data_IF_144757421124
#
_entry.id   IF_144757421124
#
_cell.length_a   1.000
_cell.length_b   1.000
_cell.length_c   1.000
_cell.angle_alpha   90.00
_cell.angle_beta   90.00
_cell.angle_gamma   90.00
#
_symmetry.space_group_name_H-M   'P 1'
#
loop_
_entity.id
_entity.type
_entity.pdbx_description
1 polymer ?
#
# COMPACT_ATOMS: atom_id res chain seq x y z
N UNK A 1 -5.32 -4.47 -19.87
CA UNK A 1 -6.08 -4.11 -18.32
C UNK A 1 -4.66 -4.04 -17.25
N UNK A 2 -4.47 -3.34 -16.02
CA UNK A 2 -4.44 -4.30 -14.87
C UNK A 2 -4.75 -4.93 -14.88
N UNK A 3 -4.29 -6.32 -14.54
CA UNK A 3 -4.95 -7.58 -13.41
C UNK A 3 -5.64 -7.41 -12.35
N UNK A 4 -6.87 -7.67 -12.20
CA UNK A 4 -7.73 -7.40 -10.87
C UNK A 4 -6.86 -8.32 -9.66
N UNK A 5 -7.05 -7.38 -8.48
CA UNK A 5 -6.87 -7.63 -6.86
C UNK A 5 -7.61 -8.58 -6.55
N UNK A 6 -7.46 -9.89 -5.88
CA UNK A 6 -8.61 -10.66 -5.01
C UNK A 6 -8.47 -10.14 -4.17
N UNK A 7 -9.78 -10.11 -3.65
CA UNK A 7 -10.52 -9.75 -2.51
C UNK A 7 -11.13 -10.49 -1.79
N UNK A 8 -11.24 -10.84 -0.54
CA UNK A 8 -11.09 -11.92 0.37
C UNK A 8 -11.27 -11.26 1.67
N UNK A 9 -12.28 -12.11 2.00
CA UNK A 9 -12.81 -11.55 3.56
C UNK A 9 -12.42 -12.29 4.49
N UNK A 10 -11.88 -11.87 5.71
CA UNK A 10 -11.28 -12.45 7.06
C UNK A 10 -9.61 -12.50 7.11
N UNK A 11 -8.72 -12.11 5.95
CA UNK A 11 -7.31 -12.34 5.68
C UNK A 11 -7.18 -11.14 5.97
N UNK A 12 -5.75 -11.40 6.89
CA UNK A 12 -4.66 -10.01 7.03
C UNK A 12 -4.07 -9.35 5.72
N UNK A 13 -4.43 -8.42 5.60
CA UNK A 13 -3.94 -7.32 4.05
C UNK A 13 -3.09 -6.25 4.45
N UNK A 14 -1.65 -6.04 3.82
CA UNK A 14 -1.28 -4.69 4.13
C UNK A 14 -1.58 -4.00 3.08
N UNK A 15 -2.13 -2.61 3.02
CA UNK A 15 -2.19 -1.45 2.27
C UNK A 15 -1.52 -0.39 1.73
N UNK A 16 -1.15 -0.09 0.64
CA UNK A 16 -0.33 0.65 0.26
C UNK A 16 -0.81 1.80 -0.60
N UNK A 17 -0.74 3.11 -0.33
CA UNK A 17 -1.15 4.35 -1.43
C UNK A 17 -0.34 5.19 -1.42
N UNK A 18 0.29 5.76 -2.60
CA UNK A 18 0.81 7.22 -2.68
C UNK A 18 0.16 8.68 -3.38
N UNK A 19 0.76 9.17 -2.10
CA UNK A 19 0.30 10.87 -3.30
C UNK A 19 0.52 10.90 -4.67
N UNK A 20 -0.04 11.93 -4.99
CA UNK A 20 0.31 12.24 -6.85
C UNK A 20 1.73 12.95 -6.56
N UNK A 21 2.28 12.45 -7.82
CA UNK A 21 3.88 13.53 -8.29
C UNK A 21 4.62 13.23 -6.92
N UNK A 22 4.44 12.16 -6.22
CA UNK A 22 5.71 11.42 -4.86
C UNK A 22 5.44 13.33 -4.25
N UNK A 23 4.32 14.03 -4.12
CA UNK A 23 4.04 15.11 -3.28
C UNK A 23 4.27 15.02 -1.92
N UNK A 24 4.65 15.74 -1.07
CA UNK A 24 5.04 15.30 0.75
C UNK A 24 3.39 15.68 1.60
N UNK A 25 1.93 15.74 0.55
CA UNK A 25 1.52 16.64 0.82
C UNK A 25 0.81 16.07 2.55
N UNK A 26 1.13 14.81 3.03
CA UNK A 26 0.81 14.18 4.19
C UNK A 26 1.71 15.08 5.22
N UNK A 27 2.63 16.06 5.22
CA UNK A 27 3.61 16.19 5.78
C UNK A 27 3.43 16.79 7.53
N UNK A 28 3.57 16.21 8.25
CA UNK A 28 2.86 16.36 9.71
C UNK A 28 3.12 17.95 9.76
N UNK A 29 3.08 18.44 9.31
CA UNK A 29 3.11 19.97 9.74
C UNK A 29 2.36 20.40 11.05
N UNK A 30 1.41 20.19 11.39
CA UNK A 30 0.22 19.73 12.49
C UNK A 30 0.00 18.71 13.03
N UNK A 31 0.28 18.62 14.25
CA UNK A 31 -0.43 17.12 14.61
C UNK A 31 -1.80 16.78 14.32
N UNK A 32 -3.07 17.88 13.96
CA UNK A 32 -3.94 16.93 13.75
C UNK A 32 -4.27 16.93 12.22
N UNK A 33 -3.45 17.27 11.28
CA UNK A 33 -3.54 16.95 9.53
C UNK A 33 -3.37 14.80 9.94
N UNK A 34 -1.93 14.45 10.52
CA UNK A 34 -2.10 13.50 10.33
C UNK A 34 -3.16 12.60 11.18
N UNK A 35 -3.44 13.15 12.30
CA UNK A 35 -4.73 12.81 13.21
C UNK A 35 -5.71 12.46 12.43
N UNK A 36 -6.20 13.57 11.67
CA UNK A 36 -7.26 13.86 11.10
C UNK A 36 -7.61 12.52 9.83
N UNK A 37 -6.61 12.25 9.45
CA UNK A 37 -6.19 11.63 8.62
C UNK A 37 -6.75 10.15 9.11
N UNK A 38 -6.31 9.93 10.14
CA UNK A 38 -6.30 8.43 11.22
C UNK A 38 -7.71 8.39 11.47
N UNK A 39 -8.45 9.85 11.66
CA UNK A 39 -9.82 9.34 11.89
C UNK A 39 -10.66 8.97 10.98
N UNK A 40 -10.30 9.54 9.99
CA UNK A 40 -11.53 9.27 9.31
C UNK A 40 -11.02 7.67 8.07
N UNK A 41 -9.60 7.75 8.44
CA UNK A 41 -9.52 6.03 7.63
C UNK A 41 -10.04 5.08 9.20
N UNK A 42 -10.33 5.39 10.26
CA UNK A 42 -10.49 4.47 11.30
C UNK A 42 -12.37 4.27 11.36
N UNK A 43 -12.94 5.73 11.08
CA UNK A 43 -13.86 5.96 10.56
C UNK A 43 -14.62 4.93 9.61
N UNK A 44 -14.07 4.95 8.66
CA UNK A 44 -14.21 4.19 7.44
C UNK A 44 -14.36 2.78 7.59
N UNK A 45 -12.85 2.10 8.30
CA UNK A 45 -12.96 0.81 8.92
C UNK A 45 -13.79 0.59 10.22
N UNK A 46 -14.41 1.10 11.05
CA UNK A 46 -15.19 1.08 11.90
C UNK A 46 -17.13 0.79 11.09
N UNK A 47 -17.22 1.84 10.06
CA UNK A 47 -17.98 1.73 9.07
C UNK A 47 -18.03 0.38 7.79
N UNK A 48 -17.47 -0.25 7.95
CA UNK A 48 -17.27 -1.39 6.94
C UNK A 48 -17.11 -3.23 7.36
N UNK A 49 -16.58 -2.68 8.78
CA UNK A 49 -16.39 -3.80 9.68
C UNK A 49 -15.09 -4.39 9.46
N UNK A 50 -13.93 -3.56 9.13
CA UNK A 50 -12.34 -3.69 9.12
C UNK A 50 -11.92 -3.47 10.55
N UNK A 51 -11.19 -4.37 10.32
CA UNK A 51 -10.10 -4.65 11.39
C UNK A 51 -8.73 -3.90 11.19
N UNK A 52 -8.41 -2.92 11.99
CA UNK A 52 -7.11 -2.72 12.01
C UNK A 52 -5.99 -3.00 13.04
N UNK A 53 -5.00 -3.32 12.15
CA UNK A 53 -3.98 -3.84 12.68
C UNK A 53 -2.75 -3.13 13.06
N UNK A 54 -2.82 -1.80 12.26
CA UNK A 54 -1.41 -1.05 12.40
C UNK A 54 -1.49 0.07 11.00
N UNK A 55 -1.21 1.34 11.45
CA UNK A 55 -1.03 2.33 10.64
C UNK A 55 -0.03 3.10 10.52
N UNK A 56 1.41 3.55 9.51
CA UNK A 56 1.92 4.12 9.19
C UNK A 56 1.66 5.54 8.35
N UNK A 57 1.53 6.77 8.59
CA UNK A 57 1.48 7.85 7.30
C UNK A 57 2.80 8.30 7.27
N UNK A 58 3.12 8.54 5.88
CA UNK A 58 4.66 9.06 5.53
C UNK A 58 4.23 10.18 4.60
N UNK A 59 4.80 11.75 4.64
CA UNK A 59 4.39 12.56 4.35
C UNK A 59 3.86 12.24 2.48
N UNK A 60 4.18 11.36 1.88
CA UNK A 60 3.92 10.96 0.24
C UNK A 60 2.98 9.67 0.50
N UNK A 61 2.93 8.94 1.15
CA UNK A 61 2.71 7.83 1.30
C UNK A 61 1.96 7.21 2.53
N UNK A 62 0.89 6.33 2.75
CA UNK A 62 0.84 5.50 3.79
C UNK A 62 0.75 3.78 3.53
N UNK A 63 0.86 2.89 4.84
CA UNK A 63 1.26 1.97 4.87
C UNK A 63 0.27 1.50 6.00
N UNK A 64 -0.90 0.61 5.63
CA UNK A 64 -2.05 -0.03 6.48
C UNK A 64 -1.66 -1.30 6.65
N UNK A 65 -2.02 -1.93 7.84
CA UNK A 65 -2.35 -3.65 7.87
C UNK A 65 -4.13 -3.50 8.68
N UNK A 66 -4.75 -4.17 7.80
CA UNK A 66 -5.90 -4.48 8.02
C UNK A 66 -6.30 -6.16 8.07
N UNK A 67 -7.40 -5.99 8.31
CA UNK A 67 -8.25 -7.89 8.14
C UNK A 67 -9.72 -6.83 8.13
N UNK A 68 -10.17 -7.12 6.80
CA UNK A 68 -11.68 -7.03 6.64
C UNK A 68 -12.47 -8.17 7.30
N UNK A 69 -13.98 -7.90 7.72
CA UNK A 69 -14.68 -8.84 8.07
C UNK A 69 -15.66 -9.71 6.70
N UNK A 70 -15.40 -8.69 6.04
CA UNK A 70 -16.01 -8.75 4.75
C UNK A 70 -15.05 -8.63 3.51
N UNK A 71 -15.60 -9.11 2.05
CA UNK A 71 -14.79 -9.01 1.27
C UNK A 71 -14.67 -7.67 0.07
N UNK A 72 -14.94 -6.64 1.13
CA UNK A 72 -15.02 -5.43 0.99
C UNK A 72 -14.01 -3.79 1.17
N UNK A 73 -12.08 -4.76 0.86
CA UNK A 73 -11.39 -3.34 0.95
C UNK A 73 -11.77 -2.32 0.15
N UNK A 74 -12.17 -2.89 -1.55
CA UNK A 74 -12.19 -1.68 -2.33
C UNK A 74 -13.08 -0.81 -1.99
N UNK A 75 -14.52 -1.13 -1.34
CA UNK A 75 -15.36 0.20 -0.88
C UNK A 75 -14.59 0.59 0.47
N UNK A 76 -14.16 0.13 1.35
CA UNK A 76 -13.35 0.62 2.46
C UNK A 76 -12.59 1.84 2.17
N UNK A 77 -11.53 1.45 1.00
CA UNK A 77 -10.48 1.95 0.27
C UNK A 77 -10.39 3.28 -0.01
N UNK A 78 -11.66 3.10 -0.97
CA UNK A 78 -12.80 4.32 -1.97
C UNK A 78 -13.12 5.48 -0.64
N UNK A 79 -13.83 4.89 0.12
CA UNK A 79 -14.56 5.96 1.13
C UNK A 79 -13.37 6.70 2.02
N UNK A 80 -12.39 5.87 2.18
CA UNK A 80 -11.62 6.20 3.33
C UNK A 80 -10.02 7.53 2.34
N UNK A 81 -10.06 7.05 1.31
CA UNK A 81 -9.41 8.12 0.56
C UNK A 81 -10.47 9.23 0.00
N UNK A 82 -11.26 8.76 -0.41
CA UNK A 82 -12.12 10.11 -0.69
C UNK A 82 -12.69 10.95 0.60
N UNK A 83 -12.48 10.44 1.44
CA UNK A 83 -12.76 11.57 2.48
C UNK A 83 -11.43 11.46 3.39
N UNK A 84 -10.37 11.36 2.84
CA UNK A 84 -9.01 12.15 3.88
C UNK A 84 -8.40 13.07 2.30
N UNK A 85 -9.05 12.72 1.21
CA UNK A 85 -8.12 13.68 0.56
C UNK A 85 -9.20 14.92 0.51
N UNK A 86 -10.51 15.05 0.11
CA UNK A 86 -11.37 16.20 1.22
C UNK A 86 -11.09 17.07 2.54
N UNK A 87 -10.65 16.07 3.31
CA UNK A 87 -9.79 16.56 4.32
C UNK A 87 -8.43 17.08 4.20
N UNK A 88 -7.58 17.38 3.57
CA UNK A 88 -6.49 17.09 3.50
C UNK A 88 -6.36 18.79 2.50
N UNK A 89 -7.42 18.24 1.58
CA UNK A 89 -7.38 20.11 0.39
C UNK A 89 -7.96 21.14 1.10
N UNK A 90 -8.93 20.82 2.30
CA UNK A 90 -9.53 21.51 3.23
C UNK A 90 -8.95 22.45 3.81
N UNK A 91 -7.81 21.54 4.94
CA UNK A 91 -6.67 21.38 5.82
C UNK A 91 -5.70 22.44 5.15
N UNK A 92 -4.86 22.24 4.07
CA UNK A 92 -4.19 23.16 3.15
C UNK A 92 -4.44 24.22 2.70
N UNK A 93 -5.82 24.82 2.83
CA UNK A 93 -6.39 25.47 2.04
C UNK A 93 -6.65 26.79 3.47
N UNK A 94 -7.06 25.74 5.03
CA UNK A 94 -6.44 26.45 5.98
C UNK A 94 -5.12 27.19 6.46
N UNK A 95 -4.31 26.56 6.08
CA UNK A 95 -2.48 26.53 6.45
C UNK A 95 -2.12 27.36 5.18
N UNK A 96 -3.30 27.79 4.33
CA UNK A 96 -2.75 29.08 3.19
C UNK A 96 -1.91 28.51 1.87
N UNK A 97 -2.23 27.16 1.68
CA UNK A 97 -1.73 26.50 0.42
C UNK A 97 -2.77 26.71 -0.47
N UNK A 98 -2.07 26.84 -1.71
CA UNK A 98 -3.38 26.18 -2.71
C UNK A 98 -3.46 24.52 -2.26
N UNK A 99 -4.72 24.68 -2.52
CA UNK A 99 -5.09 22.60 -2.50
C UNK A 99 -5.06 21.68 -3.77
N UNK A 100 -4.51 21.09 -3.65
CA UNK A 100 -4.08 19.99 -4.91
C UNK A 100 -5.13 19.63 -5.57
N UNK A 101 -5.60 19.47 -6.92
CA UNK A 101 -6.69 18.68 -7.54
C UNK A 101 -6.54 17.30 -7.37
N UNK A 102 -5.79 17.01 -6.98
CA UNK A 102 -5.68 15.48 -6.39
C UNK A 102 -4.55 14.55 -5.26
N UNK A 103 -5.15 14.19 -4.37
CA UNK A 103 -4.15 13.80 -2.91
C UNK A 103 -3.68 12.82 -3.61
N UNK A 104 -4.17 11.97 -4.13
CA UNK A 104 -3.79 10.37 -3.84
C UNK A 104 -3.27 10.51 -5.75
N UNK A 105 -2.12 9.50 -6.09
CA UNK A 105 -2.41 9.34 -7.23
C UNK A 105 -3.18 8.30 -8.13
N UNK A 106 -2.90 8.51 -9.27
CA UNK A 106 -3.77 7.69 -10.19
C UNK A 106 -4.34 5.77 -10.23
N UNK A 107 -2.68 5.64 -9.83
CA UNK A 107 -2.57 4.05 -9.49
C UNK A 107 -3.39 3.19 -8.61
N UNK A 108 -4.25 1.98 -9.06
CA UNK A 108 -4.92 1.49 -8.03
C UNK A 108 -4.26 1.05 -6.61
N UNK A 109 -4.95 1.05 -5.87
CA UNK A 109 -4.12 0.81 -4.21
C UNK A 109 -3.56 -0.23 -4.69
N UNK A 110 -2.80 -0.31 -3.91
CA UNK A 110 -1.90 -1.83 -3.62
C UNK A 110 -2.59 -2.80 -2.48
N UNK A 111 -3.24 -3.98 -2.48
CA UNK A 111 -3.29 -4.59 -1.57
C UNK A 111 -2.58 -5.75 -1.66
N UNK A 112 -1.82 -6.25 -0.39
CA UNK A 112 -0.89 -7.52 -0.29
C UNK A 112 -1.45 -8.45 1.01
N UNK A 113 -1.96 -9.45 0.01
CA UNK A 113 -2.40 -10.39 1.53
C UNK A 113 -1.13 -11.09 2.60
N UNK A 114 -1.37 -11.12 3.51
CA UNK A 114 -0.38 -11.78 4.04
C UNK A 114 -0.80 -13.36 4.41
N UNK A 115 -0.32 -14.45 4.06
CA UNK A 115 -0.21 -15.51 4.05
C UNK A 115 0.27 -16.28 5.33
N UNK A 116 0.85 -15.81 6.38
CA UNK A 116 1.52 -16.73 7.46
C UNK A 116 2.36 -15.30 8.00
N UNK A 117 2.50 -16.26 9.64
CA UNK A 117 3.00 -15.40 10.87
C UNK A 117 4.45 -14.66 9.93
N UNK A 118 4.96 -15.11 9.47
CA UNK A 118 5.95 -14.28 8.85
C UNK A 118 5.89 -13.48 8.10
N UNK A 119 4.60 -13.28 6.96
CA UNK A 119 4.54 -12.48 6.62
C UNK A 119 3.41 -10.66 7.01
N UNK A 120 3.09 -11.72 8.11
CA UNK A 120 2.71 -10.71 9.25
C UNK A 120 3.24 -9.92 10.29
N UNK A 121 4.40 -10.91 10.55
CA UNK A 121 5.38 -10.22 11.23
C UNK A 121 6.14 -9.03 10.28
N UNK A 122 6.62 -9.37 9.29
CA UNK A 122 7.26 -8.96 8.30
C UNK A 122 6.90 -7.45 8.17
N UNK A 123 5.52 -7.24 7.47
CA UNK A 123 4.45 -6.43 7.35
C UNK A 123 4.20 -4.82 8.48
N UNK A 124 4.00 -5.88 9.80
CA UNK A 124 4.19 -5.20 11.06
C UNK A 124 5.33 -4.17 11.20
N UNK A 125 6.66 -4.83 11.14
CA UNK A 125 7.81 -4.28 11.31
C UNK A 125 8.00 -3.13 10.20
N UNK A 126 7.91 -3.89 9.19
CA UNK A 126 8.09 -2.62 7.74
C UNK A 126 7.33 -1.40 7.78
N UNK A 127 5.77 -1.19 8.40
CA UNK A 127 5.11 -0.02 8.49
C UNK A 127 5.65 0.58 9.36
N UNK A 128 6.08 -0.05 10.65
CA UNK A 128 6.25 0.55 11.99
C UNK A 128 8.08 1.47 11.82
N UNK A 129 8.66 0.81 10.76
CA UNK A 129 10.12 1.03 10.71
C UNK A 129 10.34 1.98 9.47
N UNK A 130 9.47 2.34 8.85
CA UNK A 130 9.34 3.45 7.22
C UNK A 130 10.03 4.35 8.00
N UNK A 131 9.61 5.23 8.53
CA UNK A 131 10.11 6.26 8.93
C UNK A 131 11.54 6.42 8.65
N UNK A 132 12.07 5.46 9.43
CA UNK A 132 13.43 5.22 9.73
C UNK A 132 14.42 4.19 8.63
N UNK A 133 13.64 3.97 8.11
CA UNK A 133 14.30 3.75 6.75
C UNK A 133 13.95 4.34 5.50
N UNK A 134 13.21 5.39 5.72
CA UNK A 134 13.43 6.44 4.69
C UNK A 134 14.24 7.74 5.09
N UNK A 135 15.27 7.71 6.85
CA UNK A 135 16.20 9.14 7.32
C UNK A 135 15.04 10.29 7.51
N UNK A 136 13.98 10.09 7.71
CA UNK A 136 12.62 11.02 8.32
C UNK A 136 13.23 11.32 9.49
N UNK A 137 13.69 10.44 10.95
CA UNK A 137 14.00 10.38 11.90
C UNK A 137 14.82 9.18 12.48
N UNK A 138 15.66 9.35 13.78
CA UNK A 138 16.67 8.36 14.05
C UNK A 138 16.08 6.93 14.70
N UNK A 139 15.03 7.19 15.25
CA UNK A 139 13.79 6.08 15.99
C UNK A 139 12.38 5.97 15.84
N UNK A 140 11.87 5.19 15.46
CA UNK A 140 10.20 4.97 14.94
C UNK A 140 9.67 5.83 16.23
N UNK A 141 10.09 6.22 17.57
CA UNK A 141 9.24 6.89 18.42
C UNK A 141 9.46 8.54 18.27
N UNK A 142 10.47 9.16 17.51
CA UNK A 142 10.89 10.34 17.19
C UNK A 142 9.78 10.58 16.31
N UNK A 143 9.20 9.90 15.30
CA UNK A 143 8.43 10.38 14.28
C UNK A 143 6.91 11.26 14.16
N UNK A 144 7.27 12.06 14.12
CA UNK A 144 6.06 13.74 14.78
C UNK A 144 4.08 13.10 14.68
N UNK A 145 4.02 12.35 13.56
CA UNK A 145 3.30 11.99 12.94
C UNK A 145 2.46 10.62 13.40
N UNK A 146 1.50 9.79 12.62
CA UNK A 146 0.79 8.56 12.81
C UNK A 146 1.88 7.47 12.67
N UNK A 147 2.29 6.67 13.59
CA UNK A 147 2.96 5.92 13.83
C UNK A 147 2.84 4.51 14.36
N UNK A 148 1.73 3.61 14.46
CA UNK A 148 1.63 2.61 15.27
C UNK A 148 2.04 2.18 16.32
N UNK A 149 2.17 2.40 17.40
CA UNK A 149 3.43 1.54 18.70
C UNK A 149 2.92 -0.17 18.06
N UNK A 150 3.90 -0.38 18.18
CA UNK A 150 3.89 -2.57 18.08
C UNK A 150 2.91 -2.63 19.75
N UNK A 151 3.63 -2.51 20.47
CA UNK A 151 3.08 -2.78 21.95
C UNK A 151 1.02 -2.50 21.71
N UNK A 152 0.44 -1.78 21.04
CA UNK A 152 -1.17 -2.00 20.80
C UNK A 152 -1.12 -2.89 19.85
N UNK A 153 -0.77 -3.43 19.23
CA UNK A 153 -1.65 -4.84 18.76
C UNK A 153 -1.80 -5.85 19.46
N UNK A 154 -1.61 -5.64 20.61
CA UNK A 154 -2.19 -6.44 21.60
C UNK A 154 -4.06 -6.41 22.11
N UNK A 155 -4.32 -5.70 21.18
CA UNK A 155 -5.13 -5.23 21.97
C UNK A 155 -6.01 -3.94 22.53
N UNK A 156 -4.65 -2.53 22.26
CA UNK A 156 -5.00 -1.68 22.49
C UNK A 156 -5.70 -0.46 21.99
N UNK A 157 -6.48 0.24 22.18
CA UNK A 157 -6.79 1.66 21.55
C UNK A 157 -6.19 2.85 21.57
N UNK A 158 -6.20 3.59 20.13
CA UNK A 158 -5.87 4.56 20.12
C UNK A 158 -7.25 5.41 20.05
N UNK A 159 -7.26 6.78 21.11
CA UNK A 159 -7.91 7.77 21.50
C UNK A 159 -8.10 8.81 20.31
N UNK A 160 -8.54 8.95 19.21
CA UNK A 160 -8.66 10.45 17.95
C UNK A 160 -9.96 11.22 18.22
N UNK A 161 -9.14 12.63 18.22
CA UNK A 161 -10.24 13.87 18.44
C UNK A 161 -10.59 13.89 17.14
N UNK A 162 -11.58 14.51 16.56
CA UNK A 162 -12.10 14.98 15.49
C UNK A 162 -11.96 16.26 15.02
N UNK A 163 -10.72 16.20 14.00
CA UNK A 163 -10.29 17.56 13.45
C UNK A 163 -11.30 18.44 13.67
N UNK A 164 -11.97 20.18 13.79
CA UNK A 164 -12.46 21.10 14.39
C UNK A 164 -12.65 21.14 12.46
N UNK A 165 -11.80 21.20 11.51
CA UNK A 165 -12.43 20.89 10.40
C UNK A 165 -13.19 20.17 9.28
N UNK A 166 -13.55 19.33 10.30
CA UNK A 166 -14.55 17.99 9.66
C UNK A 166 -15.51 18.16 10.55
N UNK A 167 -15.77 19.55 10.84
CA UNK A 167 -17.25 19.61 11.47
C UNK A 167 -18.65 19.33 10.64
N UNK A 168 -19.08 17.68 10.67
CA UNK A 168 -20.37 16.82 10.82
C UNK A 168 -21.15 16.53 11.58
N UNK A 169 -22.32 16.69 11.86
CA UNK A 169 -23.41 15.96 12.97
C UNK A 169 -23.15 14.47 13.03
N UNK A 170 -22.74 14.22 11.49
CA UNK A 170 -22.78 12.07 11.53
C UNK A 170 -21.45 11.68 12.48
N UNK A 171 -20.28 12.64 12.85
CA UNK A 171 -19.22 12.30 12.79
C UNK A 171 -18.67 12.72 14.62
N UNK A 172 -18.31 11.53 15.25
CA UNK A 172 -18.50 11.32 16.41
C UNK A 172 -17.49 12.66 16.87
N UNK A 173 -17.50 13.39 18.02
CA UNK A 173 -16.40 14.27 17.98
C UNK A 173 -15.11 13.86 18.95
N UNK A 174 -15.11 12.39 19.34
CA UNK A 174 -14.37 11.44 19.79
C UNK A 174 -14.40 9.66 19.48
N UNK A 175 -13.23 9.60 18.42
CA UNK A 175 -12.99 7.60 18.37
C UNK A 175 -12.07 6.92 19.16
N UNK A 176 -12.48 6.15 19.50
CA UNK A 176 -11.83 4.76 20.40
C UNK A 176 -11.38 4.47 19.42
N UNK A 177 -10.43 3.97 18.74
CA UNK A 177 -10.16 3.01 17.82
C UNK A 177 -9.09 1.60 18.30
N UNK A 178 -9.99 0.92 18.32
CA UNK A 178 -9.03 -0.61 18.58
C UNK A 178 -8.24 -1.26 18.05
N UNK A 179 -6.84 -1.24 17.95
CA UNK A 179 -5.85 -1.97 16.99
C UNK A 179 -6.10 -3.37 17.56
N UNK A 180 -6.78 -3.77 16.70
CA UNK A 180 -6.98 -5.53 16.90
C UNK A 180 -5.40 -6.35 16.58
N UNK A 181 -5.55 -7.35 17.33
CA UNK A 181 -4.67 -8.65 17.25
C UNK A 181 -4.96 -8.74 15.82
N UNK A 182 -3.48 -9.61 15.35
CA UNK A 182 -3.89 -10.06 13.58
C UNK A 182 -3.82 -11.27 14.19
N UNK A 183 -4.47 -11.50 13.45
CA UNK A 183 -5.46 -13.31 13.92
C UNK A 183 -3.78 -14.52 13.63
N UNK A 184 -3.44 -14.25 12.27
CA UNK A 184 -2.71 -15.22 11.42
C UNK A 184 -1.32 -15.03 12.46
N UNK A 185 -0.75 -14.08 12.74
CA UNK A 185 0.00 -13.66 13.50
C UNK A 185 -0.14 -14.33 15.22
N UNK A 186 -1.25 -14.00 15.92
CA UNK A 186 -1.65 -14.38 16.83
C UNK A 186 -1.34 -16.01 16.95
N UNK A 187 -1.95 -16.72 16.15
CA UNK A 187 -1.80 -18.53 15.69
C UNK A 187 -0.41 -18.99 16.07
N UNK A 188 0.36 -17.95 14.98
CA UNK A 188 1.85 -18.04 14.98
C UNK A 188 2.23 -18.13 16.23
N UNK A 189 2.10 -17.36 17.11
CA UNK A 189 2.41 -17.42 18.95
C UNK A 189 1.46 -17.89 19.52
N UNK A 190 0.47 -19.16 18.94
CA UNK A 190 0.17 -20.03 19.99
C UNK A 190 -1.18 -19.11 20.74
N UNK A 191 -1.45 -18.08 20.49
CA UNK A 191 -2.16 -17.06 21.17
C UNK A 191 -1.75 -16.09 21.90
N UNK A 192 -0.33 -16.29 22.30
CA UNK A 192 -0.03 -15.05 23.06
C UNK A 192 0.50 -13.66 22.79
N UNK A 193 -0.36 -13.58 22.61
CA UNK A 193 0.08 -11.72 22.06
C UNK A 193 0.96 -11.25 23.20
N UNK A 194 1.65 -11.16 24.42
CA UNK A 194 2.37 -10.72 25.07
C UNK A 194 3.84 -11.15 24.42
N UNK A 195 3.79 -12.49 23.86
CA UNK A 195 5.64 -13.07 23.27
C UNK A 195 5.51 -12.36 21.81
N UNK A 196 4.05 -12.15 21.16
CA UNK A 196 4.12 -11.78 19.63
C UNK A 196 4.91 -10.53 19.85
N UNK A 197 3.90 -9.19 20.89
CA UNK A 197 4.19 -7.53 21.17
C UNK A 197 6.00 -7.68 21.67
N UNK A 198 6.48 -8.60 22.48
CA UNK A 198 7.90 -8.81 22.56
C UNK A 198 8.69 -9.01 21.50
N UNK A 199 8.65 -9.72 20.68
CA UNK A 199 9.37 -10.37 19.89
C UNK A 199 9.62 -8.85 18.81
N UNK A 200 8.17 -8.52 18.38
CA UNK A 200 8.45 -7.45 17.51
C UNK A 200 8.85 -5.77 18.15
N UNK A 201 8.69 -5.91 19.35
CA UNK A 201 9.74 -4.91 20.01
C UNK A 201 10.99 -4.95 20.07
N UNK A 202 11.92 -6.08 19.91
CA UNK A 202 12.94 -6.17 20.01
C UNK A 202 13.28 -6.31 18.54
N UNK A 203 12.46 -7.11 17.57
CA UNK A 203 13.17 -6.74 16.59
C UNK A 203 13.09 -5.28 15.63
N UNK A 204 12.12 -4.78 15.93
CA UNK A 204 12.31 -2.99 16.25
C UNK A 204 13.29 -2.30 16.53
N UNK A 205 14.11 -2.95 17.80
CA UNK A 205 15.33 -2.11 18.34
C UNK A 205 16.80 -2.17 17.75
N UNK A 206 16.52 -3.76 16.98
CA UNK A 206 17.77 -4.65 16.15
C UNK A 206 17.95 -3.87 15.21
N UNK A 207 16.37 -3.81 14.32
CA UNK A 207 16.74 -2.91 12.87
C UNK A 207 16.70 -1.89 12.97
N UNK A 208 16.51 -0.63 14.43
CA UNK A 208 17.03 0.65 14.58
C UNK A 208 18.38 0.79 14.34
N UNK A 209 19.17 -0.43 14.90
CA UNK A 209 20.59 0.09 15.63
C UNK A 209 21.07 -0.43 13.94
N UNK A 210 20.68 -1.22 13.28
CA UNK A 210 21.30 -2.00 12.12
C UNK A 210 21.08 -0.87 10.94
N UNK A 211 19.97 -0.02 10.58
CA UNK A 211 19.92 1.18 9.63
C UNK A 211 20.25 2.27 10.69
N UNK A 212 20.89 2.26 11.55
CA UNK A 212 21.82 3.51 12.22
C UNK A 212 23.16 2.89 11.56
N UNK A 213 24.06 1.76 11.54
CA UNK A 213 24.78 1.30 11.29
C UNK A 213 25.16 1.77 10.13
N UNK A 214 24.10 1.29 9.33
CA UNK A 214 24.41 1.50 7.63
C UNK A 214 24.37 3.02 7.23
N UNK A 215 24.06 4.13 7.47
CA UNK A 215 23.60 5.43 7.74
C UNK A 215 24.84 5.55 7.84
N UNK A 216 25.60 5.70 9.54
CA UNK A 216 26.25 6.10 9.58
C UNK A 216 28.07 5.31 8.70
N UNK A 217 27.80 4.08 8.07
CA UNK A 217 29.07 3.81 7.31
C UNK A 217 28.70 4.38 5.88
N UNK A 218 27.44 4.80 5.43
CA UNK A 218 27.41 5.35 4.32
C UNK A 218 27.40 7.09 4.76
N UNK A 219 27.47 8.16 5.64
CA UNK A 219 27.78 9.27 5.87
C UNK A 219 26.51 9.68 5.80
N UNK A 220 25.45 9.15 5.64
CA UNK A 220 24.00 10.05 5.47
C UNK A 220 23.27 9.98 6.65
N UNK A 221 22.30 11.23 7.00
CA UNK A 221 22.17 11.75 8.15
C UNK A 221 20.33 11.69 7.96
N UNK A 222 19.63 11.37 9.13
CA UNK A 222 17.79 11.60 9.41
C UNK A 222 17.69 13.49 8.96
N UNK A 223 16.81 13.26 9.00
CA UNK A 223 15.95 14.72 8.86
C UNK A 223 16.00 15.45 10.44
N UNK A 224 15.25 14.82 11.02
CA UNK A 224 14.95 14.92 12.12
C UNK A 224 13.71 15.04 12.37
N UNK A 225 12.85 15.25 13.66
CA UNK A 225 11.20 15.11 13.19
C UNK A 225 11.32 16.98 13.58
N UNK A 226 11.67 17.64 13.41
CA UNK A 226 11.70 19.03 13.70
C UNK A 226 11.55 19.66 11.89
N UNK A 227 12.60 19.00 11.38
CA UNK A 227 12.54 19.08 9.81
C UNK A 227 11.79 18.82 9.57
N UNK A 228 11.18 17.37 9.76
CA UNK A 228 10.07 16.76 8.77
C UNK A 228 8.60 17.20 9.31
N UNK A 229 8.09 18.27 10.17
CA UNK A 229 7.30 18.90 10.73
C UNK A 229 7.23 20.70 9.66
N UNK A 230 8.52 20.55 9.23
CA UNK A 230 8.37 21.98 8.22
C UNK A 230 9.16 21.99 6.77
N UNK A 231 8.71 20.89 6.34
CA UNK A 231 8.98 19.86 4.59
C UNK A 231 7.34 20.83 4.40
N UNK A 232 7.81 21.56 3.21
CA UNK A 232 6.70 22.10 2.35
C UNK A 232 5.99 21.15 1.88
N UNK A 233 4.77 21.27 1.70
CA UNK A 233 3.71 19.93 1.36
C UNK A 233 3.54 19.31 0.18
N UNK A 234 4.09 20.61 -0.57
CA UNK A 234 4.16 20.36 -2.54
C UNK A 234 5.93 20.03 -2.74
N UNK A 235 6.51 19.77 -1.82
CA UNK A 235 7.87 19.13 -1.81
C UNK A 235 8.05 17.45 -1.99
N UNK A 236 8.77 17.27 -2.91
CA UNK A 236 9.21 15.91 -3.27
C UNK A 236 10.62 15.08 -3.36
N UNK A 237 10.71 13.83 -3.18
CA UNK A 237 11.96 13.61 -3.33
C UNK A 237 12.73 13.72 -4.11
N UNK A 238 14.20 13.88 -3.47
CA UNK A 238 15.29 14.12 -4.68
C UNK A 238 15.44 12.51 -5.86
N UNK A 239 15.39 11.44 -5.44
CA UNK A 239 15.31 10.50 -5.75
C UNK A 239 14.27 10.25 -6.86
N UNK A 240 15.25 10.06 -8.16
CA UNK A 240 14.22 9.54 -9.24
C UNK A 240 13.16 8.25 -8.56
N UNK A 241 12.11 7.90 -9.40
CA UNK A 241 11.58 7.10 -8.97
C UNK A 241 12.24 5.89 -9.67
N UNK A 242 12.61 4.74 -8.70
CA UNK A 242 12.68 3.61 -8.94
C UNK A 242 11.41 2.85 -10.68
N UNK A 243 11.93 2.38 -11.62
CA UNK A 243 10.89 1.55 -12.18
C UNK A 243 11.32 -0.10 -11.58
N UNK A 244 10.51 -0.74 -10.55
CA UNK A 244 10.63 -1.76 -10.14
C UNK A 244 10.24 -2.57 -10.58
N UNK A 245 9.74 -4.02 -10.55
CA UNK A 245 8.25 -4.95 -11.25
C UNK A 245 7.16 -4.52 -10.10
N UNK A 246 5.89 -5.03 -10.84
CA UNK A 246 4.46 -4.69 -9.67
C UNK A 246 5.01 -5.31 -8.31
N UNK A 247 4.69 -4.69 -7.38
CA UNK A 247 4.60 -5.37 -5.99
C UNK A 247 3.90 -6.65 -6.22
N UNK A 248 3.85 -7.23 -5.09
CA UNK A 248 3.81 -8.88 -5.51
C UNK A 248 2.11 -9.01 -4.67
N UNK A 249 0.99 -9.37 -5.17
CA UNK A 249 -0.24 -9.58 -4.71
C UNK A 249 -0.49 -10.17 -3.12
N UNK A 250 0.88 -10.37 -2.56
CA UNK A 250 0.61 -11.35 -1.61
C UNK A 250 2.10 -11.73 -1.22
N UNK A 251 2.21 -11.48 0.25
CA UNK A 251 3.69 -12.04 0.83
C UNK A 251 3.43 -12.77 1.62
N UNK A 252 4.95 -14.23 1.48
CA UNK A 252 5.00 -15.59 2.27
C UNK A 252 6.34 -15.11 3.02
N UNK A 253 6.08 -15.46 4.38
CA UNK A 253 7.38 -14.89 4.95
C UNK A 253 7.86 -16.34 5.62
N UNK A 254 6.47 -17.29 5.47
CA UNK A 254 6.85 -18.82 5.81
C UNK A 254 6.37 -18.79 7.38
N UNK A 255 6.08 -20.13 8.48
CA UNK A 255 5.87 -20.27 9.73
C UNK A 255 7.30 -20.38 10.18
N UNK A 256 7.38 -20.71 11.80
CA UNK A 256 8.71 -21.08 12.66
C UNK A 256 9.16 -21.95 12.34
N UNK A 257 8.58 -23.01 12.02
CA UNK A 257 9.07 -24.28 11.78
C UNK A 257 8.56 -25.19 10.69
N UNK A 258 8.55 -23.87 9.54
CA UNK A 258 8.40 -24.40 7.86
C UNK A 258 9.63 -25.08 7.47
N UNK A 259 9.54 -25.95 6.64
CA UNK A 259 11.11 -26.24 5.97
C UNK A 259 11.36 -25.93 5.00
N UNK A 260 12.12 -25.28 4.21
CA UNK A 260 12.45 -24.34 3.42
C UNK A 260 12.21 -24.92 2.22
N UNK A 261 11.49 -26.25 1.89
CA UNK A 261 11.21 -27.34 0.57
C UNK A 261 9.30 -26.83 0.62
N UNK A 262 8.73 -26.98 2.40
CA UNK A 262 7.46 -26.27 1.98
C UNK A 262 7.21 -24.91 2.03
N UNK A 263 8.12 -24.17 2.35
CA UNK A 263 7.89 -22.87 2.08
C UNK A 263 8.15 -22.13 0.63
N UNK A 264 9.09 -22.95 -0.48
CA UNK A 264 9.00 -22.93 -1.73
C UNK A 264 7.89 -23.56 -2.57
N UNK A 265 7.32 -24.64 -2.11
CA UNK A 265 6.47 -25.17 -2.33
C UNK A 265 4.80 -24.25 -2.10
N UNK A 266 5.04 -24.21 -1.09
CA UNK A 266 3.79 -22.61 -0.68
C UNK A 266 3.90 -21.68 -1.31
N UNK A 267 5.28 -21.20 -2.24
CA UNK A 267 5.48 -19.90 -2.70
C UNK A 267 4.52 -20.34 -3.97
N UNK A 268 5.26 -21.57 -5.00
CA UNK A 268 4.72 -21.85 -6.11
C UNK A 268 3.35 -22.37 -6.47
N UNK A 269 2.83 -22.90 -5.32
CA UNK A 269 1.13 -23.44 -5.32
C UNK A 269 0.82 -21.75 -5.42
N UNK A 270 1.15 -20.70 -4.61
CA UNK A 270 0.18 -19.25 -4.23
C UNK A 270 0.84 -18.61 -6.10
N UNK A 271 1.70 -18.51 -6.53
CA UNK A 271 1.99 -18.03 -8.07
C UNK A 271 1.29 -18.72 -8.62
N UNK A 272 1.00 -19.87 -9.36
CA UNK A 272 0.31 -20.69 -9.84
C UNK A 272 -1.19 -20.15 -10.11
N UNK A 273 -1.85 -20.40 -8.48
CA UNK A 273 -3.21 -19.92 -7.88
C UNK A 273 -3.11 -18.78 -8.34
N UNK A 274 -2.32 -17.47 -8.16
CA UNK A 274 -2.60 -16.01 -8.79
C UNK A 274 -2.57 -16.20 -10.65
N UNK A 275 -2.08 -16.77 -11.01
CA UNK A 275 -1.66 -17.02 -12.52
C UNK A 275 -3.17 -17.29 -13.04
N UNK A 276 -3.89 -18.58 -12.70
CA UNK A 276 -5.05 -19.39 -12.72
C UNK A 276 -5.87 -18.20 -12.55
N UNK A 277 -6.24 -17.37 -11.66
CA UNK A 277 -7.22 -16.43 -10.88
C UNK A 277 -7.00 -15.44 -12.51
N UNK A 278 -6.02 -14.59 -12.61
CA UNK A 278 -5.77 -13.94 -13.60
C UNK A 278 -6.44 -14.38 -15.16
N UNK A 279 -6.31 -15.53 -15.40
CA UNK A 279 -6.85 -16.43 -16.51
C UNK A 279 -8.31 -16.55 -16.21
N UNK A 280 -8.80 -17.06 -15.56
CA UNK A 280 -9.99 -17.47 -15.31
C UNK A 280 -10.72 -16.45 -15.28
N UNK A 281 -9.93 -14.38 -14.39
CA UNK A 281 -10.75 -13.76 -14.79
C UNK A 281 -11.20 -13.29 -16.29
N UNK A 282 -10.02 -13.39 -17.14
CA UNK A 282 -10.02 -12.76 -18.70
C UNK A 282 -11.35 -13.43 -19.06
N UNK A 283 -10.98 -14.53 -19.00
CA UNK A 283 -11.77 -15.78 -20.03
C UNK A 283 -13.44 -15.59 -19.26
N UNK A 284 -13.34 -15.06 -18.45
CA UNK A 284 -14.64 -15.03 -17.35
C UNK A 284 -15.19 -13.41 -18.53
N UNK A 285 -14.55 -12.51 -18.50
CA UNK A 285 -14.58 -11.23 -19.00
C UNK A 285 -14.86 -11.31 -20.43
N UNK A 286 -14.15 -12.39 -21.47
CA UNK A 286 -14.31 -12.36 -22.80
C UNK A 286 -15.85 -12.81 -22.86
N UNK A 287 -16.18 -14.12 -21.87
CA UNK A 287 -17.91 -14.38 -21.88
C UNK A 287 -19.04 -13.09 -21.94
N UNK A 288 -18.41 -12.56 -20.56
CA UNK A 288 -19.50 -10.97 -20.21
C UNK A 288 -19.20 -10.11 -21.08
N UNK A 289 -18.29 -9.90 -21.85
CA UNK A 289 -18.55 -9.32 -23.38
C UNK A 289 -19.17 -9.46 -24.24
N UNK A 290 -18.99 -10.72 -24.65
CA UNK A 290 -19.85 -11.38 -25.46
C UNK A 290 -21.30 -11.61 -24.95
N UNK A 291 -21.38 -11.34 -24.03
CA UNK A 291 -23.55 -11.15 -23.85
C UNK A 291 -23.90 -12.28 -23.03
N UNK A 292 -23.16 -13.39 -22.54
CA UNK A 292 -23.53 -14.19 -21.39
C UNK A 292 -23.13 -13.67 -19.77
N UNK A 293 -24.39 -13.51 -19.60
CA UNK A 293 -24.31 -12.35 -18.05
C UNK A 293 -24.68 -13.70 -17.22
N UNK A 294 -24.63 -14.78 -17.30
CA UNK A 294 -24.67 -15.89 -16.13
C UNK A 294 -23.21 -16.81 -16.03
N UNK A 295 -22.06 -16.50 -16.69
CA UNK A 295 -20.90 -16.07 -16.37
C UNK A 295 -20.42 -15.99 -15.31
N UNK A 296 -19.58 -16.91 -14.75
CA UNK A 296 -18.88 -17.01 -13.09
C UNK A 296 -17.70 -16.67 -13.75
N UNK A 297 -17.46 -15.33 -12.70
CA UNK A 297 -15.98 -14.44 -12.37
C UNK A 297 -15.58 -15.87 -11.02
N UNK A 298 -13.89 -16.15 -11.04
CA UNK A 298 -13.27 -16.73 -10.20
C UNK A 298 -13.80 -16.02 -8.80
N UNK A 299 -13.64 -17.01 -7.88
CA UNK A 299 -13.80 -16.15 -6.40
C UNK A 299 -12.70 -15.19 -5.93
N UNK A 300 -13.05 -14.28 -5.56
CA UNK A 300 -11.85 -12.94 -5.31
C UNK A 300 -12.58 -11.65 -6.38
N UNK A 301 -13.39 -11.39 -7.17
CA UNK A 301 -13.62 -10.72 -7.88
C UNK A 301 -14.72 -9.89 -7.39
N UNK A 302 -14.22 -8.51 -7.57
CA UNK A 302 -14.79 -7.92 -6.25
C UNK A 302 -15.96 -6.69 -7.44
N UNK A 303 -15.09 -5.87 -8.13
CA UNK A 303 -15.54 -4.92 -9.19
C UNK A 303 -17.12 -5.64 -10.33
N UNK A 304 -16.64 -7.00 -10.48
CA UNK A 304 -17.70 -7.43 -11.71
C UNK A 304 -18.84 -7.71 -10.89
N UNK A 305 -18.89 -8.36 -9.35
CA UNK A 305 -19.91 -8.60 -8.30
C UNK A 305 -20.25 -7.55 -8.07
N UNK A 306 -19.81 -6.49 -7.41
CA UNK A 306 -20.49 -5.18 -6.68
C UNK A 306 -21.30 -4.18 -7.65
N UNK A 307 -20.41 -3.64 -8.65
CA UNK A 307 -20.63 -2.60 -9.53
C UNK A 307 -21.71 -3.75 -11.03
N UNK A 308 -21.69 -4.78 -11.30
CA UNK A 308 -22.10 -5.20 -12.86
C UNK A 308 -23.18 -6.51 -11.93
N UNK A 309 -22.97 -7.06 -10.72
CA UNK A 309 -23.86 -7.76 -10.21
C UNK A 309 -23.64 -8.88 -10.95
N UNK A 310 -22.61 -9.62 -11.41
CA UNK A 310 -21.81 -10.83 -12.24
C UNK A 310 -22.22 -11.79 -11.13
N UNK A 311 -22.26 -12.85 -11.57
CA UNK A 311 -21.85 -14.21 -10.47
C UNK A 311 -20.84 -14.28 -10.09
N UNK A 312 -20.07 -14.84 -9.17
CA UNK A 312 -18.53 -15.39 -8.43
C UNK A 312 -18.79 -17.01 -8.53
N UNK A 313 -18.13 -17.32 -8.72
CA UNK A 313 -17.54 -19.04 -8.00
C UNK A 313 -17.03 -19.37 -6.60
N UNK A 314 -17.07 -20.06 -5.98
CA UNK A 314 -16.62 -20.25 -4.43
C UNK A 314 -15.28 -20.67 -4.77
N UNK A 315 -14.51 -20.22 -3.92
CA UNK A 315 -13.04 -20.47 -4.19
C UNK A 315 -13.13 -22.44 -3.93
N UNK A 316 -11.70 -22.59 -4.98
CA UNK A 316 -11.40 -23.77 -5.52
C UNK A 316 -11.12 -24.53 -3.68
N UNK A 317 -11.52 -25.81 -3.58
CA UNK A 317 -11.04 -26.79 -2.24
C UNK A 317 -9.66 -26.41 -2.08
N UNK A 318 -8.82 -26.36 -2.70
CA UNK A 318 -7.43 -25.90 -2.53
C UNK A 318 -7.03 -24.52 -2.47
N UNK A 319 -7.71 -23.91 -2.61
CA UNK A 319 -7.55 -21.89 -2.95
C UNK A 319 -6.77 -21.95 -1.78
N UNK A 320 -5.36 -21.35 -1.85
CA UNK A 320 -4.91 -20.39 -0.50
C UNK A 320 -4.90 -19.22 -0.40
N UNK A 321 -4.99 -18.26 -1.68
CA UNK A 321 -4.71 -17.08 -1.95
C UNK A 321 -6.63 -16.34 -2.05
N UNK A 322 -7.32 -17.45 -3.01
CA UNK A 322 -8.90 -16.72 -2.75
C UNK A 322 -9.78 -17.48 -1.78
N UNK A 323 -9.36 -18.22 -1.12
CA UNK A 323 -9.74 -18.67 0.39
C UNK A 323 -10.12 -17.53 1.10
N UNK A 324 -11.35 -17.77 2.22
CA UNK A 324 -11.37 -16.54 3.21
C UNK A 324 -10.32 -17.09 4.07
N UNK A 325 -10.31 -16.20 5.13
CA UNK A 325 -9.37 -15.90 6.00
C UNK A 325 -10.35 -16.71 7.85
N UNK A 326 -9.45 -16.85 8.70
CA UNK A 326 -9.84 -16.87 9.53
C UNK A 326 -9.54 -15.89 10.48
N UNK A 327 -10.65 -15.20 11.65
CA UNK A 327 -10.22 -14.34 12.87
C UNK A 327 -10.05 -14.91 13.94
N UNK A 328 -10.36 -16.11 13.89
CA UNK A 328 -10.06 -17.03 15.69
C UNK A 328 -7.96 -16.29 15.90
N UNK A 329 -8.24 -16.25 17.11
CA UNK A 329 -6.95 -15.96 17.55
C UNK A 329 -6.03 -17.10 18.40
N UNK A 330 -6.78 -18.17 18.63
CA UNK A 330 -6.18 -19.71 18.79
C UNK A 330 -7.11 -21.05 17.58
N UNK A 331 -6.65 -21.68 17.21
CA UNK A 331 -6.98 -22.69 16.25
C UNK A 331 -8.68 -23.52 17.11
N UNK A 332 -9.14 -24.10 16.03
CA UNK A 332 -9.85 -25.07 17.13
C UNK A 332 -9.46 -26.34 17.76
N UNK A 333 -9.91 -26.90 18.78
CA UNK A 333 -9.34 -27.35 19.09
C UNK A 333 -8.13 -27.34 20.12
N UNK A 334 -7.49 -26.34 20.57
CA UNK A 334 -6.66 -26.19 21.67
C UNK A 334 -5.63 -25.36 21.43
N UNK A 335 -4.82 -25.11 22.07
CA UNK A 335 -3.34 -24.34 22.44
C UNK A 335 -2.86 -25.35 21.53
N UNK A 336 -2.08 -24.60 20.94
CA UNK A 336 -0.96 -25.33 19.81
C UNK A 336 -0.14 -24.59 20.56
N UNK A 337 1.14 -25.80 21.17
CA UNK A 337 2.32 -25.06 21.31
C UNK A 337 3.32 -25.50 20.54
N UNK A 338 2.74 -24.17 19.69
CA UNK A 338 4.03 -23.72 18.71
C UNK A 338 5.76 -22.75 19.57
N UNK A 339 6.50 -23.79 19.46
CA UNK A 339 7.71 -22.77 20.26
C UNK A 339 8.00 -22.27 18.88
N UNK A 340 7.55 -20.65 18.24
CA UNK A 340 8.25 -19.70 17.62
C UNK A 340 10.16 -20.02 17.86
N UNK A 341 10.76 -20.74 16.92
CA UNK A 341 12.53 -20.55 17.48
C UNK A 341 12.68 -18.57 16.86
N UNK A 342 13.78 -18.38 17.45
CA UNK A 342 13.66 -17.12 17.40
C UNK A 342 14.90 -17.08 16.12
N UNK A 343 15.34 -17.85 15.58
CA UNK A 343 16.41 -17.62 14.58
C UNK A 343 15.22 -17.86 13.29
N UNK A 344 14.32 -17.97 12.96
CA UNK A 344 13.00 -18.21 11.82
C UNK A 344 12.22 -16.72 11.72
N UNK A 345 11.72 -16.38 13.22
CA UNK A 345 11.80 -15.02 12.77
C UNK A 345 12.95 -14.06 12.41
N UNK A 346 14.35 -13.93 12.86
CA UNK A 346 15.47 -13.64 12.30
C UNK A 346 15.45 -13.76 10.85
N UNK A 347 15.47 -14.61 10.11
CA UNK A 347 15.91 -14.99 8.93
C UNK A 347 14.49 -14.01 8.17
N UNK A 348 13.29 -13.85 8.53
CA UNK A 348 12.19 -13.40 7.80
C UNK A 348 12.61 -12.01 8.05
N UNK A 349 13.10 -11.24 9.15
CA UNK A 349 13.43 -9.88 9.33
C UNK A 349 14.68 -9.44 8.43
N UNK A 350 15.48 -10.67 8.25
CA UNK A 350 16.87 -10.23 7.61
C UNK A 350 16.71 -10.08 5.88
N UNK A 351 15.53 -10.82 4.91
CA UNK A 351 14.70 -10.85 4.35
C UNK A 351 14.03 -9.34 4.23
N UNK A 352 13.24 -9.19 5.44
CA UNK A 352 12.06 -7.46 4.91
C UNK A 352 13.24 -6.71 5.16
N UNK A 353 14.66 -6.51 5.41
CA UNK A 353 15.60 -5.69 5.35
C UNK A 353 16.38 -5.39 4.03
N UNK A 354 16.73 -6.28 3.28
CA UNK A 354 16.50 -6.38 1.96
C UNK A 354 15.46 -5.81 1.37
N UNK A 355 14.43 -5.72 1.30
CA UNK A 355 12.94 -5.16 0.88
C UNK A 355 13.42 -3.08 1.51
N UNK A 356 14.19 -3.01 2.46
CA UNK A 356 14.30 -1.57 3.03
C UNK A 356 15.11 -0.15 3.07
N UNK A 357 16.08 -1.14 1.99
CA UNK A 357 17.00 -0.10 1.80
C UNK A 357 16.74 0.48 0.46
N UNK A 358 15.77 0.55 -0.37
CA UNK A 358 15.26 0.78 -1.52
C UNK A 358 14.64 2.43 -1.91
N UNK A 359 13.93 3.26 -0.57
CA UNK A 359 13.33 3.83 -1.39
C UNK A 359 12.69 5.38 -0.32
N UNK A 360 14.40 5.74 0.31
CA UNK A 360 14.53 7.10 1.17
C UNK A 360 13.71 8.28 0.72
N UNK A 361 13.75 8.76 1.91
CA UNK A 361 13.08 10.46 1.16
C UNK A 361 14.09 11.34 2.25
N UNK A 362 14.98 10.88 2.68
CA UNK A 362 15.89 11.91 3.58
C UNK A 362 16.66 12.77 2.59
N UNK A 363 16.02 13.09 1.53
CA UNK A 363 16.97 14.10 0.57
C UNK A 363 15.25 14.40 -0.50
N UNK A 364 15.32 15.85 0.20
CA UNK A 364 13.85 16.70 -0.17
C UNK A 364 14.07 17.30 -1.40
N UNK A 365 13.85 17.94 -2.33
CA UNK A 365 13.56 19.48 -2.82
C UNK A 365 12.19 19.91 -2.48
N UNK A 366 12.49 21.31 -2.33
CA UNK A 366 11.71 22.10 -2.15
C UNK A 366 11.31 22.76 -3.41
N UNK A 367 9.55 23.06 -3.23
CA UNK A 367 9.40 24.53 -4.35
C UNK A 367 10.62 25.36 -4.40
N UNK A 368 10.96 25.68 -6.22
CA UNK A 368 11.74 26.98 -6.55
C UNK A 368 12.97 25.98 -6.20
N UNK A 369 13.75 25.14 -5.61
CA UNK A 369 14.75 24.42 -5.81
C UNK A 369 15.12 24.63 -7.34
N UNK A 370 16.47 24.73 -7.75
CA UNK A 370 16.96 24.50 -9.03
C UNK A 370 17.63 23.10 -8.74
N UNK A 371 16.76 22.49 -9.25
CA UNK A 371 17.31 20.71 -9.50
C UNK A 371 18.15 21.19 -10.96
N UNK A 372 19.51 20.96 -10.42
CA UNK A 372 20.25 20.65 -11.57
C UNK A 372 20.94 19.24 -11.73
N UNK A 373 20.79 18.74 -13.14
CA UNK A 373 20.79 16.86 -13.11
C UNK A 373 21.62 16.51 -12.35
N UNK A 374 22.08 15.76 -11.73
CA UNK A 374 23.32 15.40 -11.03
C UNK A 374 24.25 14.35 -12.36
N UNK A 375 25.24 15.10 -12.24
CA UNK A 375 26.75 14.26 -13.48
C UNK A 375 26.70 13.51 -12.94
N UNK A 376 26.03 12.45 -11.99
CA UNK A 376 26.80 11.37 -11.82
C UNK A 376 25.30 10.24 -11.76
N UNK A 377 25.42 10.38 -13.21
CA UNK A 377 24.37 8.84 -13.93
C UNK A 377 25.04 8.41 -15.03
N UNK A 378 26.22 8.96 -15.59
CA UNK A 378 26.45 8.34 -16.46
C UNK A 378 27.83 7.19 -16.77
N UNK A 379 28.03 6.72 -15.52
CA UNK A 379 29.09 5.85 -14.85
C UNK A 379 28.78 4.19 -15.40
N UNK A 380 27.06 4.05 -15.02
CA UNK A 380 26.23 2.53 -14.85
C UNK A 380 25.71 2.25 -16.12
N UNK A 381 26.32 2.69 -17.56
CA UNK A 381 25.61 2.30 -18.65
C UNK A 381 26.59 1.77 -19.46
N UNK A 382 27.55 1.15 -18.82
CA UNK A 382 28.52 0.41 -19.77
C UNK A 382 28.14 -1.26 -19.76
N UNK A 383 27.62 -1.92 -20.72
CA UNK A 383 27.82 -3.59 -20.62
C UNK A 383 26.66 -3.97 -20.83
N UNK A 384 25.93 -4.15 -21.45
CA UNK A 384 25.35 -5.36 -22.30
C UNK A 384 24.92 -4.82 -23.87
N UNK A 385 25.76 -4.99 -24.60
CA UNK A 385 25.37 -5.07 -26.36
C UNK A 385 24.66 -6.64 -26.12
N UNK A 386 23.47 -6.10 -26.31
CA UNK A 386 22.51 -7.45 -27.15
C UNK A 386 22.56 -6.72 -28.53
N UNK A 387 23.17 -7.18 -29.65
CA UNK A 387 22.40 -7.27 -30.72
C UNK A 387 20.94 -7.09 -31.27
N UNK A 388 20.71 -6.14 -31.74
CA UNK A 388 19.39 -5.50 -32.09
C UNK A 388 19.21 -6.42 -33.58
N UNK A 389 18.17 -7.09 -33.86
CA UNK A 389 18.04 -7.87 -35.05
C UNK A 389 17.31 -6.76 -36.15
N UNK A 390 17.92 -7.12 -37.22
CA UNK A 390 18.40 -5.57 -38.16
C UNK A 390 16.71 -5.51 -38.56
N UNK A 391 16.63 -4.31 -38.60
CA UNK A 391 15.09 -3.50 -39.40
C UNK A 391 14.83 -3.92 -41.00
N UNK A 392 14.00 -4.87 -40.89
CA UNK A 392 13.44 -5.27 -41.76
C UNK A 392 12.57 -3.86 -42.63
N UNK A 393 12.46 -4.00 -43.86
CA UNK A 393 12.01 -2.89 -45.32
C UNK A 393 10.71 -2.25 -44.39
N UNK A 394 11.15 -0.69 -45.13
CA UNK A 394 10.00 0.25 -45.45
C UNK A 394 9.05 -0.51 -45.75
N UNK A 395 7.74 -0.47 -45.86
CA UNK A 395 6.60 -0.16 -46.92
C UNK A 395 6.26 1.36 -46.75
N UNK A 396 6.00 2.04 -47.82
CA UNK A 396 6.19 3.32 -48.34
C UNK A 396 4.21 3.55 -47.97
N UNK A 397 4.26 4.42 -47.26
CA UNK A 397 2.55 5.24 -47.18
C UNK A 397 2.64 6.26 -47.86
N UNK A 398 2.02 6.24 -49.03
CA UNK A 398 1.70 7.67 -49.83
C UNK A 398 1.07 8.78 -48.62
N UNK A 399 1.52 9.64 -49.75
CA UNK A 399 0.89 11.33 -48.74
C UNK A 399 -0.51 11.27 -48.81
N UNK A 400 -0.76 11.84 -47.51
CA UNK A 400 -2.53 11.81 -47.06
C UNK A 400 -2.77 13.85 -47.88
N UNK A 401 -3.78 13.61 -48.36
CA UNK A 401 -3.90 14.97 -49.22
C UNK A 401 -4.87 15.77 -48.02
N UNK A 402 -4.25 17.29 -47.96
CA UNK A 402 -4.68 17.82 -46.78
C UNK A 402 -6.05 18.67 -47.27
N UNK A 403 -6.77 18.45 -47.16
CA UNK A 403 -8.44 18.90 -47.68
C UNK A 403 -8.20 20.67 -47.25
N UNK A 404 -8.23 21.51 -47.52
CA UNK A 404 -8.74 22.49 -46.99
C UNK A 404 -9.93 22.80 -46.45
N UNK A 405 -10.66 22.58 -45.92
CA UNK A 405 -12.01 23.48 -45.69
C UNK A 405 -12.22 25.38 -46.02
N UNK A 406 -12.93 25.28 -46.93
CA UNK A 406 -12.98 26.64 -48.06
C UNK A 406 -14.70 27.00 -47.54
N UNK A 407 -14.62 28.59 -47.08
CA UNK A 407 -15.34 29.29 -46.28
C UNK A 407 -16.75 29.24 -47.47
N UNK A 408 -17.60 29.01 -47.32
CA UNK A 408 -19.06 29.11 -48.48
C UNK A 408 -19.33 30.68 -48.15
N UNK A 409 -19.22 30.99 -49.86
CA UNK A 409 -19.42 32.53 -50.16
C UNK A 409 -21.09 32.58 -50.15
N UNK A 410 -21.73 33.73 -49.43
CA UNK A 410 -22.76 33.95 -49.20
C UNK A 410 -23.92 34.25 -50.43
N UNK A 411 -25.55 33.99 -49.78
CA UNK A 411 -25.99 33.69 -51.25
C UNK A 411 -26.39 35.24 -51.86
N UNK A 412 -26.86 35.75 -52.90
CA UNK A 412 -26.88 36.83 -53.30
C UNK A 412 -28.75 37.39 -53.07
N UNK A 413 -29.08 38.77 -52.76
CA UNK A 413 -30.48 39.01 -52.89
C UNK A 413 -30.73 39.35 -54.22
N UNK A 414 -32.02 39.75 -54.61
CA UNK A 414 -32.93 39.94 -55.62
C UNK A 414 -32.89 40.07 -57.11
N UNK A 415 -33.81 40.68 -57.78
CA UNK A 415 -34.80 41.18 -57.58
C UNK A 415 -36.23 40.93 -58.20
N UNK A 416 -37.22 41.60 -57.78
CA UNK A 416 -38.58 41.78 -58.03
C UNK A 416 -39.85 40.58 -57.92
#
# INVERSE_FOLDING_TARGET
>A
MSAPAVQVAKAPVAITRRCTHRKLLWTPSEPWIQEGFFYLWALAAMRLGVRIHGLALEPNHYHGEVTPTEANLPEFTQRAHRDTALFLQAALEELGYDPPPCVWDKTPTHYMRLMDTGACLASALYLRMQPVADGLVERTADYPGVNTELALRKGGVVVLKRPPILASPDMPSQLEVPIHPNAVLARGFGGDLQKAAYVLKKREAELTERLRAARAASGRRVLGAEVVKKIHPYAEPRTQRKRGPRPPAYKVGGEPMESLDDLAAKREQLAAEQQRFWEDYEGSRERWRGGDRDVLYPAGTYEMQVEHRANVAEPHEDAWLCAPGDLSLVPEGGRVKTTVHAAAVDAMVDELMEDLEEDSLGQVTQPGDVVRPDERSEEEAEGTELESPARSARRDHAPRQVTHRTRSPGKPKAPT
#
